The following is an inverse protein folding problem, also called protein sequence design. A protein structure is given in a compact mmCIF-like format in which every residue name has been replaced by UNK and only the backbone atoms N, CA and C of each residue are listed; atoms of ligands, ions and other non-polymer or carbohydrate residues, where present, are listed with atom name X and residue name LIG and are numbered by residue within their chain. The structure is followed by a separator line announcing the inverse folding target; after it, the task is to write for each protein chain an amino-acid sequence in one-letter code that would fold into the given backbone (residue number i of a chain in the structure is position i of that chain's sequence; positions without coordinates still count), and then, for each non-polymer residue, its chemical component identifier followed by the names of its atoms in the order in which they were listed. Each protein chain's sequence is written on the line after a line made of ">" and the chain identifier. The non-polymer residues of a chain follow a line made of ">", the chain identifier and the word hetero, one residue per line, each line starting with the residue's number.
data_IF_485032171903
#
_entry.id   IF_485032171903
#
_cell.length_a   1.000
_cell.length_b   1.000
_cell.length_c   1.000
_cell.angle_alpha   90.00
_cell.angle_beta   90.00
_cell.angle_gamma   90.00
#
_symmetry.space_group_name_H-M   'P 1'
#
loop_
_entity.id
_entity.type
_entity.pdbx_description
1 polymer ?
#
# COMPACT_ATOMS: atom_id res chain seq x y z
N UNK A 1 -1.18 -21.11 -8.96
CA UNK A 1 -1.71 -22.52 -8.03
C UNK A 1 -0.65 -22.76 -6.75
N UNK A 2 0.59 -23.31 -6.89
CA UNK A 2 1.86 -22.84 -5.47
C UNK A 2 2.03 -21.77 -4.54
N UNK A 3 1.87 -20.69 -5.74
CA UNK A 3 2.08 -19.01 -4.83
C UNK A 3 0.72 -18.66 -4.11
N UNK A 4 -0.42 -19.05 -4.15
CA UNK A 4 -1.79 -19.19 -3.86
C UNK A 4 -1.99 -19.77 -2.76
N UNK A 5 -1.37 -21.39 -2.40
CA UNK A 5 -1.40 -22.54 -1.50
C UNK A 5 -0.52 -21.65 -0.63
N UNK A 6 0.86 -21.33 -0.98
CA UNK A 6 2.32 -20.57 0.05
C UNK A 6 1.72 -19.46 1.01
N UNK A 7 0.90 -18.72 0.02
CA UNK A 7 0.13 -17.35 0.60
C UNK A 7 -1.08 -17.33 1.82
N UNK A 8 -1.76 -18.46 1.30
CA UNK A 8 -3.15 -18.89 2.37
C UNK A 8 -2.63 -19.23 3.50
N UNK A 9 -1.10 -20.54 3.35
CA UNK A 9 -0.86 -20.52 4.46
C UNK A 9 0.04 -19.63 5.06
N UNK A 10 0.43 -19.20 4.75
CA UNK A 10 1.59 -17.18 5.31
C UNK A 10 -0.01 -16.72 6.16
N UNK A 11 -1.08 -16.40 5.29
CA UNK A 11 -1.85 -16.32 6.22
C UNK A 11 -3.23 -16.92 7.12
N UNK A 12 -2.68 -18.07 7.49
CA UNK A 12 -3.32 -19.01 8.52
C UNK A 12 -2.22 -18.50 9.90
N UNK A 13 -1.08 -18.22 9.66
CA UNK A 13 -0.12 -17.80 10.45
C UNK A 13 -0.06 -16.86 11.19
N UNK A 14 -0.85 -15.66 10.75
CA UNK A 14 -0.73 -13.84 10.42
C UNK A 14 -2.39 -13.72 10.75
N UNK A 15 -3.16 -14.54 10.63
CA UNK A 15 -4.82 -13.93 10.85
C UNK A 15 -5.23 -14.14 12.81
N UNK A 16 -6.06 -13.32 13.33
CA UNK A 16 -6.04 -13.60 14.65
C UNK A 16 -6.56 -15.35 14.83
N UNK A 17 -6.46 -15.98 15.80
CA UNK A 17 -7.15 -17.61 16.10
C UNK A 17 -7.04 -18.06 17.06
N UNK A 18 -7.81 -18.28 18.02
CA UNK A 18 -8.22 -18.71 19.39
C UNK A 18 -6.88 -20.26 19.45
N UNK A 19 -6.63 -20.83 18.90
CA UNK A 19 -6.25 -21.95 18.97
C UNK A 19 -4.39 -22.39 18.62
N UNK A 20 -4.31 -21.12 19.05
CA UNK A 20 -2.22 -20.81 18.97
C UNK A 20 -2.19 -21.66 19.95
N UNK A 21 -1.36 -23.39 20.13
CA UNK A 21 -1.26 -24.11 21.24
C UNK A 21 0.22 -23.63 21.29
N UNK A 22 0.83 -23.29 20.68
CA UNK A 22 2.48 -23.01 20.43
C UNK A 22 2.76 -21.71 21.05
N UNK A 23 2.69 -21.99 22.13
CA UNK A 23 2.93 -20.42 23.38
C UNK A 23 3.51 -18.82 22.55
N UNK A 24 2.77 -18.69 22.27
CA UNK A 24 1.79 -17.00 22.48
C UNK A 24 0.37 -16.59 21.95
N UNK A 25 -0.52 -16.38 23.16
CA UNK A 25 -1.66 -15.47 22.53
C UNK A 25 -1.22 -13.92 22.52
N UNK A 26 -0.93 -13.50 20.58
CA UNK A 26 -0.48 -11.61 21.04
C UNK A 26 -1.80 -11.13 21.41
N UNK A 27 -1.13 -10.19 21.54
CA UNK A 27 -1.76 -9.19 21.88
C UNK A 27 -2.94 -8.58 20.40
N UNK A 28 -2.42 -8.84 19.51
CA UNK A 28 -2.90 -8.75 18.27
C UNK A 28 -4.42 -10.05 17.98
N UNK A 29 -4.44 -10.85 18.68
CA UNK A 29 -5.30 -12.18 18.50
C UNK A 29 -6.29 -11.50 18.96
N UNK A 30 -6.37 -10.69 20.14
CA UNK A 30 -7.32 -10.29 21.41
C UNK A 30 -7.97 -8.57 20.56
N UNK A 31 -6.86 -8.20 20.36
CA UNK A 31 -6.94 -6.41 19.65
C UNK A 31 -6.45 -6.37 18.24
N UNK A 32 -6.98 -6.92 17.32
CA UNK A 32 -6.36 -6.90 16.11
C UNK A 32 -7.02 -5.50 14.94
N UNK A 33 -5.71 -5.33 14.49
CA UNK A 33 -6.63 -3.61 13.85
C UNK A 33 -7.43 -4.09 12.83
N UNK A 34 -8.92 -3.07 12.90
CA UNK A 34 -9.67 -2.87 12.23
C UNK A 34 -9.44 -3.01 10.64
N UNK A 35 -8.07 -2.40 10.22
CA UNK A 35 -7.62 -3.34 8.92
C UNK A 35 -7.60 -4.39 8.13
N UNK A 36 -7.38 -5.42 9.15
CA UNK A 36 -7.36 -6.80 8.85
C UNK A 36 -9.01 -7.43 8.49
N UNK A 37 -9.82 -6.77 9.26
CA UNK A 37 -11.65 -6.95 8.46
C UNK A 37 -11.01 -6.19 6.96
N UNK A 38 -11.23 -5.38 6.93
CA UNK A 38 -10.64 -4.41 5.56
C UNK A 38 -9.94 -5.46 4.59
N UNK A 39 -8.59 -5.83 4.56
CA UNK A 39 -7.54 -6.65 3.87
C UNK A 39 -8.30 -8.25 3.38
N UNK A 40 -9.06 -8.51 4.56
CA UNK A 40 -9.79 -10.23 4.03
C UNK A 40 -10.75 -9.69 3.32
N UNK A 41 -11.67 -8.94 3.21
CA UNK A 41 -13.09 -8.54 2.56
C UNK A 41 -12.70 -7.77 1.52
N UNK A 42 -11.58 -6.73 1.41
CA UNK A 42 -11.04 -6.04 -0.12
C UNK A 42 -10.43 -6.92 -0.76
N UNK A 43 -9.55 -7.79 -0.48
CA UNK A 43 -8.94 -8.97 -1.43
C UNK A 43 -9.86 -9.63 -2.34
N UNK A 44 -8.65 -9.93 -3.85
CA UNK A 44 -9.47 -10.50 -4.33
C UNK A 44 -9.31 -12.18 -3.78
N UNK A 45 -8.75 -12.57 -2.59
CA UNK A 45 -8.90 -14.04 -2.76
C UNK A 45 -10.12 -14.23 -1.68
N UNK A 46 -11.12 -14.06 -1.44
CA UNK A 46 -12.38 -14.35 -1.10
C UNK A 46 -13.25 -14.78 -2.41
N UNK A 47 -12.79 -14.04 -3.36
CA UNK A 47 -13.81 -14.50 -4.85
C UNK A 47 -13.09 -15.60 -5.19
N UNK A 48 -11.81 -15.51 -5.52
CA UNK A 48 -11.28 -16.61 -5.84
C UNK A 48 -11.55 -18.15 -5.47
N UNK A 49 -11.14 -18.21 -4.02
CA UNK A 49 -11.35 -19.19 -3.34
C UNK A 49 -12.50 -19.33 -3.48
N UNK A 50 -13.67 -19.07 -3.49
CA UNK A 50 -15.03 -19.32 -3.56
C UNK A 50 -15.66 -19.87 -5.40
N UNK A 51 -14.45 -18.84 -6.47
CA UNK A 51 -14.65 -19.89 -7.67
C UNK A 51 -14.01 -21.02 -7.66
N UNK A 52 -12.84 -21.37 -7.01
CA UNK A 52 -12.61 -22.26 -6.96
C UNK A 52 -13.69 -23.64 -6.53
N UNK A 53 -13.83 -23.01 -5.19
CA UNK A 53 -15.16 -24.31 -4.12
C UNK A 53 -16.41 -24.31 -5.17
N UNK A 54 -16.14 -23.81 -5.85
CA UNK A 54 -17.99 -23.20 -6.93
C UNK A 54 -17.80 -24.72 -7.53
N UNK A 55 -16.64 -25.10 -8.29
CA UNK A 55 -16.84 -25.76 -9.34
C UNK A 55 -17.29 -27.69 -8.64
N UNK A 56 -17.35 -27.87 -7.50
CA UNK A 56 -18.37 -29.32 -6.83
C UNK A 56 -17.46 -30.55 -7.07
N UNK A 57 -16.48 -29.97 -7.95
CA UNK A 57 -15.84 -31.28 -8.58
C UNK A 57 -14.73 -32.17 -7.87
N UNK A 58 -15.13 -33.33 -7.23
CA UNK A 58 -14.32 -33.99 -6.89
C UNK A 58 -12.54 -34.82 -7.42
N UNK A 59 -12.74 -35.00 -8.54
CA UNK A 59 -11.42 -35.12 -9.21
C UNK A 59 -10.98 -33.83 -9.26
N UNK A 60 -10.86 -32.70 -9.43
CA UNK A 60 -10.49 -31.38 -9.57
C UNK A 60 -9.87 -31.13 -8.08
N UNK A 61 -10.69 -31.76 -6.51
CA UNK A 61 -10.27 -31.38 -5.75
C UNK A 61 -8.89 -32.39 -5.78
N UNK A 62 -8.96 -34.16 -6.39
CA UNK A 62 -8.51 -34.76 -6.46
C UNK A 62 -6.68 -34.47 -7.08
N UNK A 63 -6.85 -33.62 -7.91
CA UNK A 63 -5.50 -32.88 -8.92
C UNK A 63 -5.00 -31.15 -8.06
N UNK A 64 -5.69 -31.04 -7.56
CA UNK A 64 -5.04 -29.75 -6.54
C UNK A 64 -5.28 -30.03 -4.92
N UNK A 65 -5.02 -30.94 -4.39
CA UNK A 65 -5.43 -31.28 -3.33
C UNK A 65 -4.76 -30.42 -2.39
N UNK A 66 -3.28 -30.30 -2.18
CA UNK A 66 -2.91 -28.96 -1.74
C UNK A 66 -3.52 -28.14 -1.70
N UNK A 67 -4.32 -27.26 -2.67
CA UNK A 67 -4.43 -26.09 -2.55
C UNK A 67 -6.03 -26.09 -2.02
N UNK A 68 -6.71 -26.90 -2.00
CA UNK A 68 -8.02 -26.85 -1.47
C UNK A 68 -7.45 -27.34 -0.02
N UNK A 69 -6.93 -28.80 0.60
CA UNK A 69 -5.98 -28.28 2.03
C UNK A 69 -6.20 -26.63 2.77
N UNK A 70 -5.40 -26.13 2.03
CA UNK A 70 -4.41 -24.68 2.02
C UNK A 70 -6.08 -23.76 2.00
N UNK A 71 -6.74 -23.80 1.23
CA UNK A 71 -8.30 -23.02 1.42
C UNK A 71 -9.24 -23.42 2.56
N UNK A 72 -9.08 -24.94 2.75
CA UNK A 72 -10.22 -25.31 4.20
C UNK A 72 -9.51 -24.73 5.15
N UNK A 73 -8.12 -24.76 5.22
CA UNK A 73 -7.54 -24.57 6.42
C UNK A 73 -7.76 -23.15 6.85
N UNK A 74 -7.46 -21.91 5.77
CA UNK A 74 -8.04 -20.72 6.25
C UNK A 74 -9.28 -20.28 6.23
N UNK A 75 -10.36 -21.28 6.00
CA UNK A 75 -11.71 -21.05 6.17
C UNK A 75 -11.61 -21.83 7.41
N UNK A 76 -11.60 -22.90 7.93
CA UNK A 76 -11.21 -22.81 10.08
C UNK A 76 -10.84 -21.75 10.15
N UNK A 77 -9.34 -21.51 10.35
CA UNK A 77 -8.71 -20.08 10.91
C UNK A 77 -9.41 -18.95 10.64
N UNK A 78 -10.45 -18.42 9.27
CA UNK A 78 -11.25 -17.22 9.57
C UNK A 78 -12.45 -17.65 10.28
N UNK A 79 -13.02 -18.74 10.59
CA UNK A 79 -14.48 -19.05 11.19
C UNK A 79 -14.21 -19.50 12.62
N UNK A 80 -12.75 -19.62 13.23
CA UNK A 80 -12.45 -19.54 14.53
C UNK A 80 -12.57 -18.40 15.37
N UNK A 81 -12.13 -17.30 15.05
CA UNK A 81 -12.48 -16.09 15.64
C UNK A 81 -13.34 -14.95 15.33
N UNK A 82 -14.12 -14.74 16.70
CA UNK A 82 -15.15 -13.45 16.51
C UNK A 82 -15.11 -12.55 15.60
N UNK A 83 -13.75 -11.69 15.12
CA UNK A 83 -14.09 -10.48 14.20
C UNK A 83 -13.77 -10.95 13.22
N UNK A 84 -13.04 -12.12 12.22
CA UNK A 84 -13.51 -12.83 11.50
C UNK A 84 -14.22 -13.66 10.70
N UNK A 85 -14.75 -14.57 11.40
CA UNK A 85 -15.96 -15.51 11.53
C UNK A 85 -17.15 -14.99 10.74
N UNK A 86 -17.79 -14.08 11.10
CA UNK A 86 -18.89 -12.64 10.18
C UNK A 86 -18.19 -12.89 8.47
N UNK A 87 -17.40 -12.96 8.00
CA UNK A 87 -17.14 -12.34 6.77
C UNK A 87 -17.63 -13.70 5.90
N UNK A 88 -17.50 -15.12 6.69
CA UNK A 88 -17.52 -16.42 6.25
C UNK A 88 -19.33 -16.37 6.01
N UNK A 89 -20.05 -16.10 6.77
CA UNK A 89 -21.70 -15.95 6.87
C UNK A 89 -22.27 -14.91 5.96
N UNK A 90 -21.49 -13.62 5.77
CA UNK A 90 -22.49 -13.18 4.70
C UNK A 90 -22.11 -12.64 3.86
N UNK A 91 -23.65 -12.43 2.59
CA UNK A 91 -23.39 -12.29 1.36
C UNK A 91 -22.10 -11.25 0.88
N UNK A 92 -20.82 -11.96 0.11
CA UNK A 92 -19.46 -10.76 -0.25
C UNK A 92 -20.12 -9.82 -1.15
N UNK A 93 -19.36 -8.65 -0.46
CA UNK A 93 -19.52 -8.06 -1.98
C UNK A 93 -18.24 -7.80 -2.69
N UNK A 94 -18.54 -7.94 -4.31
CA UNK A 94 -17.74 -8.47 -5.54
C UNK A 94 -17.30 -7.00 -5.66
N UNK A 95 -16.04 -6.42 -4.56
CA UNK A 95 -15.31 -5.01 -5.46
C UNK A 95 -15.02 -5.00 -6.83
N UNK A 96 -14.78 -4.19 -7.89
CA UNK A 96 -14.16 -3.87 -8.59
C UNK A 96 -12.75 -3.98 -8.95
N UNK A 97 -12.09 -4.70 -9.37
CA UNK A 97 -10.40 -4.43 -9.75
C UNK A 97 -9.96 -3.13 -8.72
N UNK A 98 -10.31 -1.88 -9.27
CA UNK A 98 -9.85 -0.81 -8.73
C UNK A 98 -10.60 -0.31 -7.19
N UNK A 99 -11.51 -0.73 -6.63
CA UNK A 99 -11.73 -0.68 -5.19
C UNK A 99 -10.98 -2.26 -4.43
N UNK A 100 -10.79 -2.95 -5.11
CA UNK A 100 -9.96 -4.32 -4.42
C UNK A 100 -8.56 -3.73 -3.57
N UNK A 101 -8.09 -4.08 -2.77
CA UNK A 101 -7.24 -3.64 -2.15
C UNK A 101 -5.56 -4.14 -3.11
N UNK A 102 -6.17 -4.36 -4.55
CA UNK A 102 -4.63 -5.11 -5.08
C UNK A 102 -4.34 -4.34 -6.25
N UNK A 103 -3.43 -3.30 -6.68
CA UNK A 103 -2.58 -3.77 -7.34
C UNK A 103 -1.19 -4.04 -6.91
N UNK A 104 -1.00 -4.51 -5.94
CA UNK A 104 0.56 -5.64 -5.18
C UNK A 104 -0.28 -6.57 -5.02
N UNK A 105 0.46 -7.57 -5.56
CA UNK A 105 0.31 -8.80 -5.19
C UNK A 105 -0.87 -9.55 -5.97
N UNK A 106 -0.73 -10.47 -6.36
CA UNK A 106 -1.08 -11.99 -6.46
C UNK A 106 -1.00 -12.89 -7.82
N UNK A 107 -1.59 -12.18 -8.64
CA UNK A 107 -1.73 -12.80 -10.10
C UNK A 107 -0.70 -11.67 -11.61
N UNK A 108 0.45 -12.58 -12.13
CA UNK A 108 0.89 -11.70 -13.27
C UNK A 108 -0.01 -11.85 -14.59
N UNK A 109 -1.19 -10.91 -14.49
CA UNK A 109 -1.94 -10.53 -15.87
C UNK A 109 -0.92 -11.12 -16.78
N UNK A 110 -1.71 -11.60 -17.98
CA UNK A 110 -0.08 -12.20 -18.80
C UNK A 110 -0.12 -10.80 -19.94
N UNK A 111 -0.42 -9.82 -19.06
CA UNK A 111 -0.13 -8.47 -20.24
C UNK A 111 0.33 -7.42 -19.57
N UNK A 112 0.82 -7.47 -18.29
CA UNK A 112 1.46 -6.53 -17.15
C UNK A 112 0.77 -5.61 -16.91
N UNK A 113 -0.27 -5.39 -17.69
CA UNK A 113 -0.96 -4.12 -17.41
C UNK A 113 -1.76 -4.31 -16.27
N UNK A 114 -1.61 -3.33 -15.64
CA UNK A 114 -2.69 -3.08 -14.26
C UNK A 114 -3.85 -2.94 -14.74
N UNK A 115 -5.11 -3.32 -14.43
CA UNK A 115 -6.72 -3.27 -14.96
C UNK A 115 -6.68 -1.83 -14.70
N UNK A 116 -6.35 -0.71 -15.31
CA UNK A 116 -7.40 0.60 -15.52
C UNK A 116 -8.20 0.09 -17.11
N UNK A 117 -9.26 -0.32 -16.15
CA UNK A 117 -10.11 -0.25 -17.81
C UNK A 117 -11.52 1.14 -17.19
N UNK A 118 -11.02 2.41 -18.36
CA UNK A 118 -12.10 3.08 -18.13
C UNK A 118 -13.51 2.47 -18.55
N UNK A 119 -14.40 2.33 -17.49
CA UNK A 119 -15.81 1.50 -17.42
C UNK A 119 -16.58 1.94 -16.37
N UNK A 120 -17.87 2.58 -16.87
CA UNK A 120 -18.55 3.41 -15.92
C UNK A 120 -18.77 2.73 -14.41
N UNK A 121 -18.92 3.14 -13.57
CA UNK A 121 -19.38 3.00 -12.06
C UNK A 121 -20.37 1.73 -12.31
N UNK A 122 -19.37 0.21 -11.91
CA UNK A 122 -19.92 -0.91 -11.83
C UNK A 122 -20.80 -1.08 -10.68
N UNK A 123 -21.72 -1.56 -10.44
CA UNK A 123 -22.86 -1.70 -9.61
C UNK A 123 -21.75 -2.91 -9.06
N UNK A 124 -21.80 -2.73 -7.78
CA UNK A 124 -20.67 -4.02 -6.78
C UNK A 124 -22.03 -4.91 -6.45
N UNK A 125 -21.26 -6.40 -7.35
CA UNK A 125 -22.37 -7.64 -7.44
C UNK A 125 -22.92 -8.27 -5.77
N UNK A 126 -23.59 -8.60 -5.29
CA UNK A 126 -23.10 -9.63 -3.85
C UNK A 126 -23.17 -11.22 -4.77
N UNK A 127 -22.18 -11.73 -3.84
CA UNK A 127 -21.58 -13.51 -4.09
C UNK A 127 -22.08 -14.32 -2.84
N UNK A 128 -22.97 -15.14 -2.69
CA UNK A 128 -23.08 -16.14 -1.63
C UNK A 128 -22.01 -16.09 -0.96
N UNK A 129 -22.77 -16.73 0.11
CA UNK A 129 -21.20 -16.76 1.56
C UNK A 129 -20.65 -17.94 1.08
N UNK A 130 -19.08 -17.54 1.85
CA UNK A 130 -18.25 -19.00 1.53
C UNK A 130 -18.72 -19.92 2.36
N UNK A 131 -19.47 -20.04 3.61
CA UNK A 131 -20.39 -20.71 4.23
C UNK A 131 -21.11 -21.70 3.16
N UNK A 132 -21.88 -21.17 2.20
CA UNK A 132 -23.21 -22.00 2.03
C UNK A 132 -22.34 -22.20 0.58
N UNK A 133 -20.95 -22.04 0.03
CA UNK A 133 -20.45 -22.63 -1.03
C UNK A 133 -19.95 -23.98 -0.65
N UNK A 134 -19.08 -24.10 1.04
CA UNK A 134 -18.39 -24.82 1.73
C UNK A 134 -19.89 -26.23 2.18
N UNK A 135 -20.83 -25.82 2.63
CA UNK A 135 -21.93 -26.77 2.90
C UNK A 135 -22.35 -27.31 1.58
N UNK A 136 -22.24 -26.87 0.72
CA UNK A 136 -22.99 -27.12 -0.61
C UNK A 136 -21.79 -28.28 -0.96
N UNK A 137 -20.09 -28.24 -1.24
CA UNK A 137 -18.85 -28.53 -1.58
C UNK A 137 -19.01 -29.69 -0.64
N UNK A 138 -19.18 -29.82 0.66
CA UNK A 138 -19.49 -30.92 1.24
C UNK A 138 -20.33 -31.98 1.64
N UNK A 139 -21.45 -31.72 0.59
CA UNK A 139 -22.37 -32.96 -0.23
C UNK A 139 -21.61 -34.19 -0.58
N UNK A 140 -21.03 -33.52 -1.42
CA UNK A 140 -20.53 -34.54 -2.45
C UNK A 140 -18.95 -35.24 -1.86
N UNK A 141 -18.34 -34.33 -1.28
CA UNK A 141 -17.20 -35.26 -0.47
C UNK A 141 -17.61 -36.13 0.56
N UNK A 142 -18.75 -35.96 1.60
CA UNK A 142 -19.06 -37.40 2.63
C UNK A 142 -19.50 -38.59 1.80
N UNK A 143 -20.58 -38.17 1.06
CA UNK A 143 -20.45 -39.04 -0.20
C UNK A 143 -19.40 -40.22 -0.40
N UNK A 144 -18.48 -38.83 -1.24
CA UNK A 144 -17.06 -39.83 -1.08
C UNK A 144 -16.20 -40.48 -0.29
N UNK A 145 -16.36 -40.00 0.98
CA UNK A 145 -15.38 -40.44 1.95
C UNK A 145 -16.32 -41.35 2.61
N UNK A 146 -17.38 -41.44 2.90
CA UNK A 146 -18.21 -42.86 3.22
C UNK A 146 -18.23 -43.78 2.46
N UNK A 147 -18.09 -43.48 0.55
CA UNK A 147 -17.57 -44.97 0.17
C UNK A 147 -16.36 -45.22 -0.44
N UNK A 148 -15.56 -44.55 0.06
CA UNK A 148 -13.87 -44.85 0.23
C UNK A 148 -13.86 -45.65 1.80
N UNK A 149 -14.61 -45.37 2.43
CA UNK A 149 -14.14 -45.60 3.71
C UNK A 149 -14.65 -47.50 3.56
N UNK A 150 -15.66 -47.71 2.82
CA UNK A 150 -16.36 -48.99 2.83
C UNK A 150 -15.73 -49.95 1.75
N UNK A 151 -15.06 -48.98 1.08
CA UNK A 151 -14.47 -49.71 0.21
C UNK A 151 -12.75 -49.65 -0.12
N UNK A 152 -12.25 -49.83 1.05
CA UNK A 152 -10.84 -49.41 1.51
C UNK A 152 -10.11 -49.91 0.42
N UNK A 153 -10.22 -51.54 0.28
CA UNK A 153 -9.28 -51.90 -0.85
C UNK A 153 -8.86 -51.48 -2.43
N UNK A 154 -9.98 -50.45 -2.34
CA UNK A 154 -9.89 -50.05 -4.37
C UNK A 154 -8.95 -48.20 -3.84
N UNK A 155 -8.99 -47.80 -2.77
CA UNK A 155 -8.56 -46.37 -2.46
C UNK A 155 -7.61 -46.60 -1.51
N UNK A 156 -6.20 -47.38 -2.47
CA UNK A 156 -4.60 -47.35 -1.39
C UNK A 156 -3.52 -47.12 -2.46
N UNK A 157 -4.45 -45.87 -3.27
CA UNK A 157 -3.13 -45.07 -3.87
C UNK A 157 -2.88 -43.97 -2.84
N UNK A 158 -1.50 -43.63 -2.71
CA UNK A 158 -1.48 -42.13 -2.13
C UNK A 158 -1.94 -41.05 -2.27
N UNK A 159 -2.42 -41.29 -3.80
CA UNK A 159 -3.11 -39.98 -4.47
C UNK A 159 -4.94 -39.96 -3.87
N UNK A 160 -5.34 -41.39 -3.58
CA UNK A 160 -7.02 -41.27 -3.01
C UNK A 160 -6.62 -41.23 -1.39
N UNK A 161 -5.87 -41.69 -0.42
CA UNK A 161 -5.25 -41.32 0.33
C UNK A 161 -5.56 -39.80 0.79
N UNK A 162 -4.74 -38.93 -0.17
CA UNK A 162 -4.59 -37.50 -0.15
C UNK A 162 -5.79 -36.97 -0.08
N UNK A 163 -6.88 -37.04 -1.19
CA UNK A 163 -8.09 -37.06 -1.71
C UNK A 163 -9.18 -37.30 -0.56
N UNK A 164 -8.59 -38.80 0.38
CA UNK A 164 -9.80 -38.99 1.08
C UNK A 164 -9.16 -38.07 2.15
N UNK A 165 -8.22 -37.49 2.42
CA UNK A 165 -8.14 -36.98 3.75
C UNK A 165 -8.24 -34.81 3.52
N UNK A 166 -9.12 -34.36 2.17
CA UNK A 166 -9.08 -33.57 2.17
C UNK A 166 -10.51 -33.30 1.89
N UNK A 167 -11.38 -34.66 1.37
CA UNK A 167 -13.15 -34.22 1.26
C UNK A 167 -13.33 -34.99 3.00
N UNK A 168 -12.42 -35.75 3.62
CA UNK A 168 -12.96 -35.60 5.38
C UNK A 168 -12.79 -34.17 5.87
N UNK A 169 -11.69 -33.64 5.38
CA UNK A 169 -11.21 -32.44 6.05
C UNK A 169 -12.27 -30.96 5.98
N UNK A 170 -13.06 -31.02 4.72
CA UNK A 170 -13.86 -30.62 4.14
C UNK A 170 -15.59 -30.22 5.15
N UNK A 171 -15.78 -31.43 5.19
CA UNK A 171 -16.47 -31.92 5.78
C UNK A 171 -16.81 -31.96 7.17
N UNK A 172 -15.30 -31.85 8.21
CA UNK A 172 -15.42 -31.01 9.43
C UNK A 172 -15.47 -30.03 9.41
N UNK A 173 -14.66 -29.16 8.77
CA UNK A 173 -14.74 -27.42 8.74
C UNK A 173 -16.16 -27.45 8.63
N UNK A 174 -16.64 -28.07 7.16
CA UNK A 174 -18.11 -27.93 7.48
C UNK A 174 -19.08 -27.79 8.58
N UNK A 175 -19.26 -28.57 8.82
CA UNK A 175 -19.69 -29.12 10.09
C UNK A 175 -19.63 -28.08 11.63
N UNK A 176 -18.14 -27.73 11.83
CA UNK A 176 -17.59 -26.78 12.77
C UNK A 176 -18.56 -25.42 13.01
N UNK A 177 -18.08 -24.85 11.28
CA UNK A 177 -18.89 -23.73 10.79
C UNK A 177 -19.88 -23.61 11.37
N UNK A 178 -21.04 -24.88 10.87
CA UNK A 178 -22.02 -24.36 10.70
C UNK A 178 -22.67 -25.02 12.22
N UNK A 179 -22.10 -25.10 13.13
CA UNK A 179 -22.58 -25.07 14.74
C UNK A 179 -22.19 -23.77 15.16
N UNK A 180 -20.99 -23.18 14.88
CA UNK A 180 -20.58 -21.85 15.22
C UNK A 180 -21.31 -21.16 14.60
N UNK A 181 -22.32 -21.28 13.57
CA UNK A 181 -23.25 -20.39 13.01
C UNK A 181 -24.05 -19.60 13.37
N UNK A 182 -25.08 -20.25 14.88
CA UNK A 182 -25.52 -19.03 15.55
C UNK A 182 -25.03 -18.06 16.55
N UNK A 183 -23.52 -18.48 17.17
CA UNK A 183 -22.71 -17.97 17.51
C UNK A 183 -22.27 -16.29 17.07
N UNK A 184 -22.10 -16.50 16.18
CA UNK A 184 -21.25 -15.54 15.27
C UNK A 184 -22.54 -14.31 14.43
N UNK A 185 -23.69 -15.00 14.05
CA UNK A 185 -24.37 -14.59 13.29
C UNK A 185 -25.39 -13.28 13.82
N UNK A 186 -25.36 -13.33 15.28
CA UNK A 186 -26.26 -12.45 15.88
C UNK A 186 -25.58 -11.00 15.99
N UNK A 187 -23.78 -11.19 16.12
CA UNK A 187 -23.04 -9.86 15.16
C UNK A 187 -23.62 -8.99 14.25
N UNK A 188 -24.12 -9.26 13.45
CA UNK A 188 -25.18 -8.58 12.04
C UNK A 188 -25.41 -8.18 11.97
N UNK A 189 -26.21 -7.20 13.41
CA UNK A 189 -27.48 -6.37 13.19
C UNK A 189 -26.87 -4.59 13.44
N UNK A 190 -25.70 -4.74 13.48
CA UNK A 190 -24.75 -3.35 12.96
C UNK A 190 -24.20 -3.28 12.11
N UNK A 191 -24.26 -3.73 10.82
CA UNK A 191 -24.00 -2.37 9.82
C UNK A 191 -24.72 -1.29 10.17
N UNK A 192 -23.45 -0.33 10.87
CA UNK A 192 -23.75 1.00 11.12
C UNK A 192 -23.71 1.06 9.35
N UNK A 193 -24.80 2.05 8.93
CA UNK A 193 -24.57 2.88 7.95
C UNK A 193 -23.38 3.68 8.14
N UNK A 194 -22.06 2.87 6.85
CA UNK A 194 -20.68 3.24 7.06
C UNK A 194 -21.37 4.74 6.79
N UNK A 195 -20.99 5.81 7.67
CA UNK A 195 -20.49 7.02 6.87
C UNK A 195 -19.62 6.74 6.08
N UNK A 196 -19.31 6.53 4.88
CA UNK A 196 -18.12 6.49 4.11
C UNK A 196 -16.89 6.63 4.68
N UNK A 197 -16.43 4.89 4.77
CA UNK A 197 -15.21 5.10 5.60
C UNK A 197 -14.08 5.63 4.86
N UNK A 198 -14.19 6.07 3.68
CA UNK A 198 -13.21 6.92 2.83
C UNK A 198 -13.33 8.31 3.31
N UNK A 199 -14.75 8.68 3.27
CA UNK A 199 -14.81 10.20 3.68
C UNK A 199 -14.26 10.90 4.85
N UNK A 200 -14.53 9.66 6.07
CA UNK A 200 -13.93 9.58 7.57
C UNK A 200 -12.71 9.51 6.99
N UNK A 201 -11.90 8.49 6.53
CA UNK A 201 -10.68 7.99 6.41
C UNK A 201 -9.89 9.90 5.84
N UNK A 202 -10.65 10.46 4.69
CA UNK A 202 -9.89 11.48 3.73
C UNK A 202 -10.15 12.70 5.05
N UNK A 203 -10.89 12.88 5.17
CA UNK A 203 -11.69 13.91 6.56
C UNK A 203 -10.26 14.04 8.06
N UNK A 204 -9.73 12.82 8.35
CA UNK A 204 -8.46 12.42 8.84
C UNK A 204 -7.59 12.80 8.83
N UNK A 205 -7.20 12.30 7.78
CA UNK A 205 -6.00 12.44 6.79
C UNK A 205 -5.82 14.62 6.38
N UNK A 206 -7.02 15.03 6.16
CA UNK A 206 -6.62 16.25 5.50
C UNK A 206 -6.48 16.83 6.87
N UNK A 207 -7.49 16.67 7.83
CA UNK A 207 -7.21 17.37 9.37
C UNK A 207 -5.45 17.28 9.86
N UNK A 208 -5.35 16.07 9.63
CA UNK A 208 -3.87 15.48 10.13
C UNK A 208 -2.93 16.13 9.19
N UNK A 209 -2.95 16.57 8.28
CA UNK A 209 -2.45 17.31 7.07
C UNK A 209 -2.33 18.89 7.63
N UNK A 210 -3.64 19.36 7.59
CA UNK A 210 -3.84 20.62 7.64
C UNK A 210 -3.26 20.93 9.18
N UNK A 211 -3.01 20.27 10.20
CA UNK A 211 -1.86 20.31 11.55
C UNK A 211 -0.48 20.39 11.47
N UNK A 212 -0.20 19.26 10.69
CA UNK A 212 1.00 18.95 10.51
C UNK A 212 1.94 19.13 9.58
N UNK A 213 1.54 19.64 8.11
CA UNK A 213 1.87 20.25 7.01
C UNK A 213 3.20 20.76 7.10
N UNK A 214 3.10 21.73 7.60
CA UNK A 214 4.60 22.41 8.55
C UNK A 214 4.52 22.46 9.94
N UNK A 215 5.79 22.34 10.23
CA UNK A 215 5.73 22.24 11.95
C UNK A 215 7.51 22.22 12.20
N UNK A 216 8.12 22.78 13.13
CA UNK A 216 9.03 23.30 13.83
C UNK A 216 9.99 22.13 14.22
N UNK A 217 11.24 22.41 13.67
CA UNK A 217 12.43 21.15 14.50
C UNK A 217 13.36 22.25 15.28
N UNK A 218 14.38 21.44 16.38
CA UNK A 218 15.12 22.37 16.61
C UNK A 218 16.73 22.35 15.66
N UNK A 219 17.23 23.37 15.59
CA UNK A 219 18.26 23.64 14.64
C UNK A 219 18.93 23.35 14.50
N UNK A 220 19.66 22.19 15.90
CA UNK A 220 20.72 21.22 16.25
C UNK A 220 20.08 20.52 14.68
N UNK A 221 19.35 19.62 15.42
CA UNK A 221 19.15 18.08 14.81
C UNK A 221 19.10 18.63 13.10
N UNK A 222 17.87 19.59 12.76
CA UNK A 222 17.66 19.96 11.39
C UNK A 222 18.94 20.10 10.36
N UNK A 223 19.86 20.86 10.99
CA UNK A 223 20.91 20.82 10.30
C UNK A 223 21.70 20.33 10.35
N UNK A 224 21.88 19.18 11.36
CA UNK A 224 23.19 18.56 11.81
C UNK A 224 22.60 17.29 10.68
N UNK A 225 21.44 17.28 10.27
CA UNK A 225 20.58 15.59 9.64
C UNK A 225 20.82 16.27 8.13
N UNK A 226 20.90 17.18 8.30
CA UNK A 226 20.69 18.00 6.45
C UNK A 226 22.04 17.60 5.49
N UNK A 227 21.94 17.80 4.23
CA UNK A 227 22.71 17.44 3.05
C UNK A 227 23.54 18.57 3.38
N UNK A 228 23.25 19.64 3.36
CA UNK A 228 23.57 21.50 3.37
C UNK A 228 24.54 21.61 5.20
N UNK A 229 24.75 20.92 5.70
CA UNK A 229 24.49 21.02 7.14
C UNK A 229 26.22 21.88 7.13
N UNK A 230 27.26 21.79 6.26
CA UNK A 230 28.22 22.39 6.79
C UNK A 230 27.83 24.10 5.80
N UNK A 231 27.56 24.19 4.76
CA UNK A 231 27.00 25.14 4.43
C UNK A 231 25.82 26.23 5.26
N UNK A 232 25.32 25.53 5.74
CA UNK A 232 24.07 26.63 6.68
C UNK A 232 24.85 26.31 8.43
N UNK A 233 26.16 26.13 8.27
CA UNK A 233 27.02 26.46 9.28
C UNK A 233 28.07 27.55 9.33
N UNK A 234 28.30 27.65 8.02
CA UNK A 234 29.08 28.71 7.44
C UNK A 234 28.53 29.91 6.95
N UNK A 235 27.23 30.28 6.68
CA UNK A 235 26.80 31.66 7.00
C UNK A 235 27.24 32.59 7.56
N UNK A 236 27.10 33.44 7.24
CA UNK A 236 27.58 34.80 8.49
C UNK A 236 26.41 35.59 8.66
N UNK A 237 25.50 35.52 10.01
CA UNK A 237 24.77 36.58 9.78
C UNK A 237 25.26 37.90 9.91
N UNK A 238 26.14 38.21 10.08
CA UNK A 238 26.48 39.71 9.59
C UNK A 238 26.52 40.27 8.09
N UNK A 239 26.46 39.07 7.04
CA UNK A 239 26.59 39.64 5.83
C UNK A 239 25.30 39.37 4.87
N UNK A 240 24.04 38.81 5.80
CA UNK A 240 22.89 38.53 5.41
C UNK A 240 22.25 39.87 4.53
N UNK A 241 21.33 39.99 3.61
CA UNK A 241 20.99 40.80 2.97
C UNK A 241 20.02 41.86 3.61
N UNK A 242 19.34 42.60 3.93
CA UNK A 242 18.10 43.47 4.49
C UNK A 242 17.14 42.71 3.64
N UNK A 243 15.93 42.38 4.26
CA UNK A 243 14.94 41.52 3.44
C UNK A 243 15.02 40.19 3.56
N UNK A 244 16.01 39.66 3.21
CA UNK A 244 16.08 37.84 3.37
C UNK A 244 14.99 37.35 4.13
N UNK A 245 14.98 38.09 5.69
CA UNK A 245 14.49 36.83 6.92
C UNK A 245 12.89 37.27 6.98
N UNK A 246 12.45 38.71 5.88
CA UNK A 246 11.32 38.94 5.80
C UNK A 246 10.89 37.96 4.73
N UNK A 247 11.58 37.78 3.51
CA UNK A 247 11.02 36.68 2.35
C UNK A 247 10.53 34.93 3.14
N UNK A 248 12.02 35.22 3.94
CA UNK A 248 11.60 33.72 4.27
C UNK A 248 10.55 33.28 5.14
N UNK A 249 10.63 34.45 5.72
CA UNK A 249 9.25 33.95 7.11
C UNK A 249 7.77 33.87 5.98
N UNK A 250 7.77 34.85 5.38
CA UNK A 250 6.52 34.96 3.96
C UNK A 250 7.17 33.73 3.42
N UNK A 251 7.59 32.93 2.72
CA UNK A 251 7.56 32.19 2.32
C UNK A 251 6.85 31.14 3.07
N UNK A 252 7.65 30.63 3.91
CA UNK A 252 7.17 29.50 5.73
C UNK A 252 6.25 29.83 5.86
N UNK A 253 5.52 31.12 6.02
CA UNK A 253 3.96 31.01 5.85
C UNK A 253 2.95 30.96 5.05
N UNK A 254 3.19 30.99 3.72
CA UNK A 254 2.76 30.50 2.89
C UNK A 254 2.43 29.17 2.48
N UNK A 255 3.27 28.20 3.51
CA UNK A 255 3.53 26.93 2.94
C UNK A 255 2.29 26.34 4.30
N UNK A 256 2.48 27.44 5.19
CA UNK A 256 1.23 26.69 6.45
C UNK A 256 -0.01 26.89 5.91
N UNK A 257 -0.53 27.78 4.89
CA UNK A 257 -2.02 27.75 4.61
C UNK A 257 -1.98 27.52 3.71
N UNK A 258 -1.45 27.03 2.25
CA UNK A 258 -2.13 26.42 1.04
C UNK A 258 -0.64 25.40 0.13
N UNK A 259 -0.12 24.56 1.30
CA UNK A 259 0.38 23.69 1.12
C UNK A 259 -0.26 22.38 0.71
N UNK A 260 -0.24 21.63 -0.48
CA UNK A 260 -1.44 20.52 -0.65
C UNK A 260 -1.36 19.36 -0.01
N UNK A 261 -1.92 18.50 0.08
CA UNK A 261 -1.99 17.19 0.57
C UNK A 261 -1.05 16.40 0.45
N UNK A 262 -0.34 15.80 1.54
CA UNK A 262 1.13 15.14 0.73
C UNK A 262 2.22 15.65 0.79
N UNK A 263 2.19 16.80 1.10
CA UNK A 263 3.80 17.58 1.10
C UNK A 263 3.58 18.38 2.34
N UNK A 264 4.69 17.48 3.00
CA UNK A 264 5.17 17.77 4.51
C UNK A 264 6.35 18.82 4.79
N UNK A 265 6.71 20.04 5.51
CA UNK A 265 7.92 20.34 5.83
C UNK A 265 8.43 20.85 7.29
N UNK A 266 9.63 20.25 7.21
CA UNK A 266 10.00 20.86 8.58
C UNK A 266 10.96 22.58 8.38
N UNK A 267 11.07 22.69 9.29
CA UNK A 267 11.98 24.06 9.35
C UNK A 267 12.56 24.06 10.75
N UNK A 268 13.96 25.00 10.81
CA UNK A 268 14.61 25.52 11.93
C UNK A 268 14.11 26.17 12.75
N UNK A 269 14.04 25.58 14.06
CA UNK A 269 13.14 27.03 15.37
C UNK A 269 13.68 28.56 14.92
N UNK A 270 14.87 28.44 14.60
CA UNK A 270 15.76 29.78 14.43
C UNK A 270 16.08 30.04 12.71
N UNK A 271 15.96 28.93 12.23
CA UNK A 271 16.86 29.02 10.98
C UNK A 271 15.44 28.24 9.58
N UNK A 272 14.85 29.12 9.93
CA UNK A 272 13.78 29.27 8.75
C UNK A 272 14.51 29.05 7.09
N UNK A 273 15.83 28.93 7.03
CA UNK A 273 17.09 28.50 5.29
C UNK A 273 17.33 27.49 5.34
N UNK A 274 16.92 26.50 6.44
CA UNK A 274 17.11 25.12 6.22
C UNK A 274 15.95 24.36 6.17
N UNK A 275 15.23 23.35 5.60
CA UNK A 275 14.21 22.54 5.63
C UNK A 275 14.50 21.41 5.43
N UNK A 276 13.21 20.78 5.70
CA UNK A 276 13.53 18.84 5.77
C UNK A 276 12.08 18.92 5.06
N UNK A 277 11.76 18.29 3.54
CA UNK A 277 10.56 18.27 2.96
C UNK A 277 10.11 16.53 2.46
N UNK A 278 9.09 15.98 2.87
CA UNK A 278 8.17 14.47 2.40
C UNK A 278 7.49 15.11 1.46
N UNK A 279 7.71 14.40 0.49
CA UNK A 279 6.76 14.19 -0.80
C UNK A 279 6.37 12.91 -0.57
N UNK A 280 4.88 12.85 -0.58
CA UNK A 280 3.77 11.47 -0.50
C UNK A 280 3.95 10.76 -1.73
N UNK A 281 4.25 10.12 -2.68
CA UNK A 281 3.97 9.54 -3.98
C UNK A 281 2.29 9.78 -4.20
N UNK A 282 1.93 10.60 -5.52
CA UNK A 282 0.64 10.69 -5.46
C UNK A 282 0.01 9.16 -6.38
N UNK A 283 -1.35 9.68 -5.40
CA UNK A 283 -2.04 8.19 -6.01
C UNK A 283 -2.14 7.52 -7.82
N UNK A 284 -2.26 6.66 -7.98
CA UNK A 284 -2.21 6.85 -9.47
C UNK A 284 -1.09 6.62 -10.11
N UNK A 285 0.01 6.86 -9.94
CA UNK A 285 1.83 6.85 -9.85
C UNK A 285 2.60 5.57 -9.67
N UNK A 286 3.17 5.14 -9.96
CA UNK A 286 4.10 4.22 -9.15
C UNK A 286 5.28 5.01 -8.13
N UNK A 287 4.42 6.06 -7.33
CA UNK A 287 5.10 6.28 -6.54
C UNK A 287 4.47 5.79 -5.37
N UNK A 288 2.89 5.86 -5.51
CA UNK A 288 2.47 6.05 -4.55
C UNK A 288 2.31 4.83 -3.26
N UNK A 289 2.06 5.82 -1.86
CA UNK A 289 2.44 5.22 -0.94
C UNK A 289 3.58 5.61 -0.32
N UNK A 290 4.29 5.65 -0.90
CA UNK A 290 5.75 5.95 -1.17
C UNK A 290 5.98 7.40 -0.17
N UNK A 291 7.34 7.54 0.57
CA UNK A 291 7.28 8.72 1.30
C UNK A 291 8.82 8.83 0.85
N UNK A 292 9.20 10.31 -0.46
CA UNK A 292 10.20 10.71 -0.42
C UNK A 292 10.54 11.95 0.26
N UNK A 293 11.94 12.12 0.77
CA UNK A 293 12.41 12.92 1.53
C UNK A 293 13.59 13.75 0.91
N UNK A 294 13.49 15.19 1.18
CA UNK A 294 14.22 15.80 0.77
C UNK A 294 14.77 17.29 1.64
N UNK A 295 15.99 17.19 1.54
CA UNK A 295 16.80 18.83 1.92
C UNK A 295 16.34 19.95 1.25
N UNK A 296 15.84 20.99 1.58
CA UNK A 296 15.91 22.40 1.12
C UNK A 296 16.54 23.25 1.71
N UNK A 297 17.48 24.36 0.95
CA UNK A 297 18.05 25.02 1.26
C UNK A 297 18.31 26.63 1.07
N UNK A 298 17.89 27.46 1.44
CA UNK A 298 18.31 28.86 1.14
C UNK A 298 18.88 29.67 1.28
N UNK A 299 19.92 29.39 0.77
CA UNK A 299 21.16 30.37 0.77
C UNK A 299 21.51 31.58 1.28
N UNK A 300 22.34 32.00 1.74
CA UNK A 300 22.71 34.07 1.74
C UNK A 300 22.08 34.95 0.87
N UNK A 301 22.09 34.13 -0.51
CA UNK A 301 21.69 35.11 -1.39
C UNK A 301 20.27 34.82 -1.73
N UNK A 302 19.34 34.02 -1.09
CA UNK A 302 17.65 34.11 -1.47
C UNK A 302 17.04 35.19 -0.89
N UNK A 303 16.39 35.51 -1.43
CA UNK A 303 15.42 35.19 -2.76
C UNK A 303 16.29 35.79 -4.13
N UNK A 304 16.98 35.90 -4.24
CA UNK A 304 18.22 37.06 -5.75
C UNK A 304 18.26 35.44 -6.31
N UNK A 305 18.63 34.44 -5.71
CA UNK A 305 18.65 32.84 -6.43
C UNK A 305 18.34 32.30 -5.54
N UNK A 306 17.89 30.86 -6.71
CA UNK A 306 16.53 29.79 -6.28
C UNK A 306 17.38 29.17 -4.98
N UNK A 307 16.33 29.15 -3.81
CA UNK A 307 16.70 27.34 -3.40
C UNK A 307 17.57 26.17 -3.99
N UNK A 308 18.53 25.53 -3.33
CA UNK A 308 18.89 24.10 -3.42
C UNK A 308 18.28 23.23 -2.79
N UNK A 309 18.40 21.91 -3.58
CA UNK A 309 17.57 21.16 -2.74
C UNK A 309 18.76 19.42 -3.75
N UNK A 310 18.13 18.67 -2.50
CA UNK A 310 18.61 17.51 -2.46
C UNK A 310 17.75 16.69 -2.29
N UNK A 311 17.75 15.39 -2.92
CA UNK A 311 17.04 13.90 -2.88
C UNK A 311 17.61 13.01 -1.86
N UNK A 312 17.14 12.64 -1.09
CA UNK A 312 17.99 11.41 0.02
C UNK A 312 16.99 10.31 -0.07
N UNK A 313 16.01 10.13 -0.45
CA UNK A 313 15.77 8.50 -0.86
C UNK A 313 15.82 7.95 -1.87
N UNK A 314 17.38 8.27 -1.88
CA UNK A 314 18.10 7.31 -3.10
C UNK A 314 18.16 5.90 -3.31
N UNK A 315 18.04 5.37 -1.57
CA UNK A 315 18.54 3.68 -1.42
C UNK A 315 19.86 3.80 -1.19
N UNK A 316 20.61 4.50 -0.87
CA UNK A 316 22.34 4.55 -0.52
C UNK A 316 23.01 4.84 -1.51
N UNK A 317 22.27 5.78 -2.54
CA UNK A 317 22.73 6.21 -4.07
C UNK A 317 22.78 4.35 -5.50
N UNK A 318 21.41 4.26 -4.72
CA UNK A 318 21.25 2.84 -5.69
C UNK A 318 20.15 3.06 -6.82
N UNK A 319 19.51 3.82 -6.20
CA UNK A 319 18.26 4.13 -7.20
C UNK A 319 17.81 5.72 -7.52
N UNK A 320 17.69 5.65 -8.98
CA UNK A 320 17.00 7.02 -9.48
C UNK A 320 15.99 6.90 -9.69
N UNK A 321 15.32 7.84 -8.78
CA UNK A 321 13.77 7.56 -8.44
C UNK A 321 12.93 7.85 -9.99
N UNK A 322 13.61 9.01 -11.17
CA UNK A 322 12.88 9.82 -11.90
C UNK A 322 14.33 10.31 -12.49
N UNK A 323 13.92 10.06 -14.27
CA UNK A 323 14.95 11.34 -15.03
C UNK A 323 15.42 12.09 -14.13
N UNK A 324 14.67 12.86 -13.26
CA UNK A 324 14.58 13.90 -12.95
C UNK A 324 15.25 13.53 -11.09
N UNK A 325 15.66 13.06 -10.49
CA UNK A 325 16.02 12.44 -9.54
C UNK A 325 16.99 11.50 -9.56
N UNK A 326 18.20 11.95 -9.36
CA UNK A 326 19.27 11.03 -9.48
C UNK A 326 19.92 10.32 -8.25
N UNK A 327 20.84 9.09 -8.10
CA UNK A 327 21.46 8.19 -7.26
C UNK A 327 22.04 9.17 -6.86
N UNK A 328 22.76 10.39 -6.67
CA UNK A 328 23.46 11.02 -5.84
C UNK A 328 22.86 12.36 -5.71
N UNK A 329 21.27 12.03 -5.43
CA UNK A 329 20.13 12.96 -4.72
C UNK A 329 20.20 14.02 -5.55
N UNK A 330 20.93 14.46 -6.63
CA UNK A 330 20.47 16.21 -7.44
C UNK A 330 19.22 16.03 -8.42
N UNK A 331 18.41 16.97 -8.27
CA UNK A 331 16.83 17.33 -8.68
C UNK A 331 17.07 18.32 -9.36
N UNK A 332 16.75 17.46 -10.76
CA UNK A 332 16.89 18.15 -12.01
C UNK A 332 15.39 18.95 -11.84
N UNK A 333 15.35 20.35 -11.70
CA UNK A 333 14.32 21.11 -11.99
C UNK A 333 14.11 22.60 -12.74
N UNK A 334 13.27 23.38 -12.92
CA UNK A 334 13.48 24.90 -14.08
C UNK A 334 13.60 25.63 -12.52
N UNK A 335 12.89 25.91 -11.69
CA UNK A 335 13.02 26.60 -10.81
C UNK A 335 13.94 26.72 -9.82
N UNK A 336 14.58 25.13 -9.80
CA UNK A 336 16.02 25.60 -9.08
C UNK A 336 17.38 25.55 -10.26
N UNK A 337 17.34 25.81 -11.14
CA UNK A 337 18.15 26.41 -12.23
C UNK A 337 18.68 25.38 -12.77
N UNK A 338 18.26 23.95 -12.23
CA UNK A 338 19.40 22.82 -12.54
C UNK A 338 18.28 22.01 -14.07
N UNK A 339 17.07 22.67 -14.43
CA UNK A 339 17.35 22.35 -15.98
C UNK A 339 16.25 23.32 -16.47
N UNK A 340 16.12 22.81 -17.83
CA UNK A 340 15.59 23.92 -19.21
C UNK A 340 14.34 24.34 -18.64
N UNK A 341 13.70 25.22 -18.70
CA UNK A 341 12.16 25.85 -18.77
C UNK A 341 12.30 27.06 -17.75
N UNK A 342 10.68 27.92 -17.29
CA UNK A 342 11.21 28.85 -16.65
C UNK A 342 11.80 28.89 -15.41
N UNK A 343 12.37 29.74 -14.96
CA UNK A 343 14.00 29.59 -14.40
C UNK A 343 13.11 30.49 -13.03
N UNK A 344 14.21 29.98 -12.25
CA UNK A 344 13.53 31.15 -10.68
C UNK A 344 13.36 32.58 -10.68
N UNK A 345 12.60 33.52 -10.52
CA UNK A 345 11.88 34.60 -10.53
C UNK A 345 11.90 35.30 -9.07
N UNK A 346 13.07 35.99 -8.19
CA UNK A 346 13.31 36.51 -6.98
C UNK A 346 11.56 37.54 -6.09
N UNK A 347 11.13 38.13 -7.68
CA UNK A 347 10.04 38.85 -7.20
C UNK A 347 8.51 37.71 -6.88
N UNK A 348 8.40 37.03 -7.75
CA UNK A 348 7.42 35.77 -8.07
C UNK A 348 7.02 34.67 -7.63
N UNK A 349 8.29 34.11 -7.72
CA UNK A 349 8.70 32.59 -7.35
C UNK A 349 8.33 32.51 -5.87
N UNK A 350 7.75 31.29 -5.22
CA UNK A 350 7.64 30.68 -4.37
C UNK A 350 8.17 29.16 -3.58
N UNK A 351 8.66 29.02 -2.67
CA UNK A 351 8.48 27.86 -2.38
C UNK A 351 7.69 26.72 -2.51
N UNK A 352 6.27 27.35 -2.08
CA UNK A 352 4.58 26.36 -2.38
C UNK A 352 5.01 26.26 -4.05
N UNK A 353 5.00 26.77 -4.94
CA UNK A 353 5.09 26.65 -6.56
C UNK A 353 6.42 26.05 -6.56
N UNK A 354 7.31 25.83 -6.13
CA UNK A 354 8.53 24.63 -6.37
C UNK A 354 8.07 23.36 -5.93
N UNK A 355 7.35 23.08 -4.77
CA UNK A 355 7.20 21.63 -4.03
C UNK A 355 6.16 21.23 -4.75
N UNK A 356 5.03 22.44 -4.77
CA UNK A 356 3.64 22.05 -5.50
C UNK A 356 4.57 21.40 -7.04
N UNK A 357 4.81 22.33 -7.28
CA UNK A 357 5.35 21.85 -8.81
C UNK A 357 6.24 20.60 -9.19
N UNK A 358 7.45 20.22 -8.24
CA UNK A 358 8.03 18.92 -7.91
C UNK A 358 6.81 17.74 -7.84
N UNK A 359 5.90 17.90 -7.17
CA UNK A 359 4.84 16.64 -6.90
C UNK A 359 4.27 16.17 -8.01
N UNK A 360 3.81 17.78 -8.74
CA UNK A 360 2.48 17.19 -10.29
C UNK A 360 4.02 16.74 -11.19
N UNK A 361 5.18 17.22 -11.61
CA UNK A 361 6.16 16.84 -13.10
C UNK A 361 6.83 16.29 -12.29
N UNK A 362 7.07 15.89 -11.24
CA UNK A 362 8.32 14.59 -11.18
C UNK A 362 7.69 12.93 -10.74
N UNK A 363 6.91 13.64 -9.74
CA UNK A 363 5.95 12.25 -9.62
C UNK A 363 4.88 12.02 -10.61
N UNK A 364 4.75 11.41 -11.61
CA UNK A 364 3.72 11.45 -12.95
C UNK A 364 3.24 10.06 -12.72
N UNK A 365 2.27 10.17 -13.29
CA UNK A 365 2.18 8.10 -13.81
C UNK A 365 2.77 7.47 -14.70
N UNK A 366 3.73 8.37 -15.86
CA UNK A 366 4.27 7.86 -16.43
C UNK A 366 5.85 8.80 -16.54
N UNK A 367 7.00 8.15 -15.44
CA UNK A 367 7.96 8.76 -15.57
C UNK A 367 9.17 8.87 -16.23
N UNK A 368 8.78 7.77 -17.39
CA UNK A 368 9.86 7.44 -18.35
C UNK A 368 9.32 8.00 -19.16
N UNK A 369 9.04 9.43 -19.46
CA UNK A 369 8.77 10.47 -20.43
C UNK A 369 9.39 11.36 -19.92
N UNK A 370 9.91 11.48 -18.98
CA UNK A 370 10.41 12.37 -18.22
C UNK A 370 11.88 12.79 -18.72
N UNK A 371 12.04 11.93 -19.32
CA UNK A 371 13.28 11.95 -19.85
C UNK A 371 13.52 13.17 -21.18
N UNK A 372 14.65 13.75 -21.50
CA UNK A 372 14.80 14.55 -22.59
C UNK A 372 14.40 13.89 -23.92
N UNK A 373 13.85 14.21 -25.20
CA UNK A 373 13.66 13.72 -26.16
C UNK A 373 12.70 12.18 -26.00
N UNK A 374 12.00 11.63 -24.88
CA UNK A 374 11.24 10.74 -24.82
C UNK A 374 9.71 11.19 -25.09
N UNK A 375 9.44 12.60 -25.03
CA UNK A 375 7.78 13.19 -24.78
C UNK A 375 7.05 12.85 -25.48
N UNK A 376 7.64 12.68 -27.18
CA UNK A 376 6.96 12.77 -27.99
C UNK A 376 7.05 10.95 -28.59
N UNK A 377 7.67 10.14 -27.92
CA UNK A 377 7.41 8.83 -27.84
C UNK A 377 6.14 8.17 -27.14
N UNK A 378 5.76 6.87 -28.14
CA UNK A 378 5.00 6.15 -27.71
C UNK A 378 5.52 5.09 -27.41
N UNK A 379 6.40 4.94 -26.47
CA UNK A 379 7.09 3.33 -25.97
C UNK A 379 6.43 3.04 -24.41
N UNK A 380 4.63 2.23 -24.76
CA UNK A 380 4.35 1.89 -23.87
C UNK A 380 4.79 0.52 -23.09
N UNK A 381 5.84 0.19 -23.81
CA UNK A 381 6.18 -1.24 -23.16
C UNK A 381 7.83 -0.68 -22.05
N UNK A 382 8.18 0.68 -22.40
CA UNK A 382 9.44 0.74 -21.73
C UNK A 382 8.94 1.82 -20.90
N UNK A 383 8.01 2.19 -20.68
CA UNK A 383 7.06 3.39 -19.95
C UNK A 383 6.66 2.26 -18.71
N UNK A 384 6.03 1.16 -18.99
CA UNK A 384 5.69 -0.11 -18.46
C UNK A 384 6.18 -0.97 -17.75
N UNK A 385 7.58 -0.95 -18.43
CA UNK A 385 8.55 -1.64 -17.45
C UNK A 385 9.50 -0.77 -16.77
N UNK A 386 9.61 0.66 -17.00
CA UNK A 386 10.10 1.54 -16.00
C UNK A 386 8.84 1.75 -14.58
N UNK A 387 7.50 1.72 -14.76
CA UNK A 387 6.65 2.12 -13.81
C UNK A 387 6.83 0.90 -12.77
N UNK A 388 6.97 -0.68 -12.79
CA UNK A 388 7.65 -1.81 -12.43
C UNK A 388 8.87 -1.71 -12.10
N UNK A 389 9.76 -1.06 -12.35
CA UNK A 389 10.94 -0.01 -11.56
C UNK A 389 11.28 0.42 -10.47
N UNK A 390 10.09 0.86 -10.87
CA UNK A 390 9.88 2.32 -9.70
C UNK A 390 8.63 1.47 -8.76
N UNK A 391 7.85 1.35 -8.97
CA UNK A 391 6.65 0.72 -7.93
C UNK A 391 7.81 -0.27 -6.81
N UNK A 392 8.59 -1.17 -7.24
CA UNK A 392 9.34 -1.90 -6.62
C UNK A 392 10.51 -1.00 -5.68
N UNK A 393 10.78 -0.21 -5.66
CA UNK A 393 11.93 0.59 -5.86
C UNK A 393 10.83 1.56 -4.18
N UNK A 394 9.92 1.94 -4.75
CA UNK A 394 8.94 2.50 -3.87
C UNK A 394 8.55 1.71 -2.57
N UNK A 395 7.99 0.34 -2.77
CA UNK A 395 8.05 -0.18 -1.60
C UNK A 395 9.04 -0.52 -1.05
N UNK A 396 10.29 -0.83 -1.45
CA UNK A 396 11.50 -1.25 -1.15
C UNK A 396 12.18 0.38 0.26
N UNK A 397 12.59 0.99 -0.59
CA UNK A 397 13.12 2.19 -0.16
C UNK A 397 12.99 3.44 0.02
N UNK A 398 10.93 3.58 -0.24
CA UNK A 398 10.31 4.75 0.21
C UNK A 398 9.23 4.51 0.95
N UNK A 399 8.52 3.06 1.12
CA UNK A 399 7.63 2.63 2.60
C UNK A 399 8.68 1.77 3.42
N UNK A 400 9.06 0.69 2.95
CA UNK A 400 9.69 -0.58 3.96
C UNK A 400 10.52 0.18 5.19
N UNK A 401 11.41 1.27 4.41
CA UNK A 401 12.71 1.87 5.08
C UNK A 401 12.27 3.07 6.47
N UNK A 402 10.92 3.57 5.80
CA UNK A 402 10.25 4.42 7.04
C UNK A 402 9.56 3.31 8.08
N UNK A 403 8.56 2.50 7.23
CA UNK A 403 8.01 1.34 8.52
C UNK A 403 9.86 0.57 9.40
N UNK A 404 10.75 0.26 8.81
CA UNK A 404 11.46 -0.68 9.91
C UNK A 404 12.64 0.32 10.53
N UNK A 405 12.31 1.75 11.11
CA UNK A 405 12.74 2.66 11.59
C UNK A 405 14.34 2.70 11.16
N UNK A 406 14.65 2.87 9.95
CA UNK A 406 16.48 2.79 9.68
C UNK A 406 16.31 4.19 8.53
N UNK A 407 16.27 5.54 9.62
CA UNK A 407 16.68 6.67 9.14
C UNK A 407 17.42 7.40 10.45
N UNK A 408 18.64 6.90 11.01
CA UNK A 408 19.56 6.97 11.53
C UNK A 408 20.59 8.08 11.03
#
# INVERSE_FOLDING_TARGET
>A
MKVLRDYLTCLCHVLPGDERVERRAWEFDDHHHPLVSAMVVRSPLLPKMCELLRNDSIEEIGKQSDVYSAIIDFIDVVGSHPSTAPFLYQDRVLYSPEKQLAPVTIWPTPTGRFLRSHAAAAKDNTGQPVITILEKLAIPCRFFKDTAAENMKEFNAQQDQRLIKVTARVCTVAESQALARPTFAPAVEKTLPLPSAQCRAQDEIERFHRSHCVGEMADEKIIGCSHFCHEANKMDPGKMPKGRMKKLVAQVASLQTDLPKGIYVRHGSSRLDVMRVIITGPADTPYELGLFEFDLFCNQNFPLHPPRMYFRTTGHGKVAFNPNLYTNGKVCFSLLGTWNGPTWQPERSTLLQLLVSIQAMIFTAEPWYNEPGREKLMDKVSSDMYNRLIEKNTAEYAMKAWLDNRLT
#
